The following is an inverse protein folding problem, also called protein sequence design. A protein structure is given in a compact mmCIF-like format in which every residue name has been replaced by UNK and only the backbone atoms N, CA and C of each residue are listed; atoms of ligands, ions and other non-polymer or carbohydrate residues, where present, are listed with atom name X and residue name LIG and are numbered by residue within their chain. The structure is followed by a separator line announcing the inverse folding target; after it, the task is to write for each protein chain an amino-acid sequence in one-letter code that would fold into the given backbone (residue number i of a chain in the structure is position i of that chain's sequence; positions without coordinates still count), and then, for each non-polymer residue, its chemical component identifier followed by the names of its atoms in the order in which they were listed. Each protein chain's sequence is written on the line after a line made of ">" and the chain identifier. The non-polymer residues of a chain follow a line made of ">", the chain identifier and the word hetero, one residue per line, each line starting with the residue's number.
data_IF_898188580681
#
_entry.id   IF_898188580681
#
_cell.length_a   1.000
_cell.length_b   1.000
_cell.length_c   1.000
_cell.angle_alpha   90.00
_cell.angle_beta   90.00
_cell.angle_gamma   90.00
#
_symmetry.space_group_name_H-M   'P 1'
#
loop_
_entity.id
_entity.type
_entity.pdbx_description
1 polymer ?
#
# COMPACT_ATOMS: atom_id res chain seq x y z
N UNK A 1 48.31 -12.23 -25.50
CA UNK A 1 47.05 -12.62 -25.80
C UNK A 1 46.34 -11.80 -26.68
N UNK A 2 45.31 -11.99 -28.15
CA UNK A 2 44.99 -10.91 -28.80
C UNK A 2 43.91 -10.05 -29.10
N UNK A 3 43.81 -8.95 -28.88
CA UNK A 3 42.64 -8.26 -29.40
C UNK A 3 41.52 -8.93 -29.88
N UNK A 4 42.02 -9.69 -30.76
CA UNK A 4 41.31 -10.55 -32.01
C UNK A 4 40.27 -11.80 -30.82
N UNK A 5 40.82 -12.06 -29.99
CA UNK A 5 39.49 -13.03 -29.05
C UNK A 5 38.98 -11.92 -28.19
N UNK A 6 39.23 -11.36 -28.28
CA UNK A 6 38.36 -10.46 -27.26
C UNK A 6 36.75 -10.11 -27.98
N UNK A 7 37.31 -9.42 -29.81
CA UNK A 7 36.26 -9.26 -30.50
C UNK A 7 35.27 -10.36 -31.00
N UNK A 8 36.09 -11.30 -31.45
CA UNK A 8 35.12 -12.60 -31.42
C UNK A 8 34.14 -12.95 -30.15
N UNK A 9 34.68 -13.04 -28.99
CA UNK A 9 33.62 -12.99 -27.91
C UNK A 9 32.83 -11.85 -27.52
N UNK A 10 33.28 -10.72 -27.69
CA UNK A 10 32.36 -9.89 -27.71
C UNK A 10 30.90 -10.09 -29.42
N UNK A 11 31.90 -10.44 -30.38
CA UNK A 11 30.88 -10.47 -31.39
C UNK A 11 29.73 -11.69 -31.34
N UNK A 12 29.89 -12.73 -30.63
CA UNK A 12 29.28 -14.40 -30.37
C UNK A 12 27.93 -13.55 -29.20
N UNK A 13 28.80 -12.95 -28.21
CA UNK A 13 27.75 -12.25 -26.97
C UNK A 13 26.90 -11.73 -27.64
N UNK A 14 26.88 -10.28 -28.39
CA UNK A 14 26.08 -9.74 -29.35
C UNK A 14 24.99 -10.67 -29.83
N UNK A 15 25.65 -11.56 -30.83
CA UNK A 15 24.79 -12.18 -31.68
C UNK A 15 23.71 -13.13 -31.09
N UNK A 16 24.22 -13.72 -29.54
CA UNK A 16 23.77 -14.12 -28.74
C UNK A 16 22.20 -13.62 -28.37
N UNK A 17 22.71 -12.21 -27.36
CA UNK A 17 21.92 -10.91 -27.37
C UNK A 17 20.78 -10.87 -28.34
N UNK A 18 21.00 -10.58 -29.79
CA UNK A 18 20.18 -10.41 -30.77
C UNK A 18 19.20 -11.78 -31.06
N UNK A 19 20.03 -12.46 -31.39
CA UNK A 19 19.01 -14.12 -31.71
C UNK A 19 18.54 -14.14 -29.97
N UNK A 20 18.51 -14.38 -29.17
CA UNK A 20 18.49 -14.47 -28.06
C UNK A 20 16.48 -13.23 -28.29
N UNK A 21 16.88 -11.91 -28.42
CA UNK A 21 15.89 -11.16 -28.36
C UNK A 21 14.58 -10.91 -29.51
N UNK A 22 15.02 -11.78 -30.83
CA UNK A 22 14.54 -12.34 -31.57
C UNK A 22 13.25 -12.97 -31.47
N UNK A 23 14.09 -14.20 -30.79
CA UNK A 23 13.16 -15.80 -29.89
C UNK A 23 12.18 -14.78 -29.43
N UNK A 24 12.53 -13.80 -28.57
CA UNK A 24 11.91 -13.59 -27.09
C UNK A 24 10.63 -12.52 -27.94
N UNK A 25 10.41 -11.93 -29.30
CA UNK A 25 9.70 -11.00 -29.84
C UNK A 25 8.52 -12.33 -30.31
N UNK A 26 9.24 -13.16 -30.77
CA UNK A 26 8.58 -13.69 -32.03
C UNK A 26 7.58 -14.74 -30.71
N UNK A 27 8.09 -15.21 -29.61
CA UNK A 27 7.45 -15.86 -28.84
C UNK A 27 6.01 -15.19 -28.22
N UNK A 28 6.44 -13.67 -27.84
CA UNK A 28 5.61 -12.72 -26.95
C UNK A 28 4.51 -12.10 -28.40
N UNK A 29 5.17 -11.84 -29.35
CA UNK A 29 3.99 -11.64 -30.77
C UNK A 29 2.95 -12.96 -30.82
N UNK A 30 3.43 -14.49 -31.00
CA UNK A 30 2.70 -15.81 -31.16
C UNK A 30 1.59 -15.97 -29.93
N UNK A 31 2.45 -16.20 -28.68
CA UNK A 31 1.44 -15.32 -27.23
C UNK A 31 0.52 -14.63 -27.26
N UNK A 32 0.80 -13.12 -27.63
CA UNK A 32 -0.48 -12.26 -27.75
C UNK A 32 -1.52 -12.81 -28.90
N UNK A 33 -1.10 -13.75 -30.08
CA UNK A 33 -1.71 -13.71 -31.08
C UNK A 33 -3.13 -14.83 -30.96
N UNK A 34 -2.22 -15.96 -29.68
CA UNK A 34 -3.02 -16.67 -29.38
C UNK A 34 -4.38 -15.91 -28.09
N UNK A 35 -3.47 -15.33 -27.14
CA UNK A 35 -4.65 -14.62 -26.40
C UNK A 35 -5.56 -14.00 -26.80
N UNK A 36 -5.23 -13.00 -27.83
CA UNK A 36 -6.07 -12.59 -28.78
C UNK A 36 -7.80 -12.83 -29.41
N UNK A 37 -7.26 -14.79 -30.15
CA UNK A 37 -7.65 -15.37 -30.72
C UNK A 37 -8.97 -16.27 -29.45
N UNK A 38 -8.55 -16.52 -28.33
CA UNK A 38 -9.11 -17.01 -27.12
C UNK A 38 -9.93 -16.56 -26.71
N UNK A 39 -9.51 -14.65 -26.45
CA UNK A 39 -10.37 -13.80 -25.72
C UNK A 39 -11.53 -13.45 -27.01
N UNK A 40 -11.35 -13.37 -28.13
CA UNK A 40 -12.54 -13.41 -28.87
C UNK A 40 -13.75 -14.59 -29.15
N UNK A 41 -13.13 -15.28 -28.95
CA UNK A 41 -14.24 -16.70 -29.00
C UNK A 41 -14.55 -16.83 -27.40
N UNK A 42 -14.11 -16.31 -26.32
CA UNK A 42 -14.55 -16.35 -25.04
C UNK A 42 -15.21 -15.22 -24.87
N UNK A 43 -14.90 -14.10 -25.65
CA UNK A 43 -16.10 -12.68 -25.69
C UNK A 43 -17.06 -13.17 -26.05
N UNK A 44 -17.37 -14.02 -27.18
CA UNK A 44 -18.59 -13.93 -28.00
C UNK A 44 -19.56 -15.19 -27.46
N UNK A 45 -18.74 -15.89 -26.59
CA UNK A 45 -19.45 -16.49 -25.61
C UNK A 45 -20.38 -15.93 -24.23
N UNK A 46 -19.30 -15.25 -23.80
CA UNK A 46 -19.68 -14.15 -22.66
C UNK A 46 -21.06 -13.46 -22.88
N UNK A 47 -20.64 -12.82 -24.35
CA UNK A 47 -21.87 -12.07 -24.66
C UNK A 47 -23.16 -12.11 -25.19
N UNK A 48 -23.29 -14.10 -25.20
CA UNK A 48 -24.57 -14.15 -25.71
C UNK A 48 -25.33 -14.58 -23.90
N UNK A 49 -24.54 -14.83 -22.92
CA UNK A 49 -25.16 -14.73 -21.52
C UNK A 49 -24.84 -13.24 -21.32
N UNK A 50 -24.30 -12.46 -21.48
CA UNK A 50 -24.69 -10.79 -21.10
C UNK A 50 -26.27 -10.60 -21.79
N UNK A 51 -26.51 -10.61 -23.27
CA UNK A 51 -27.71 -11.06 -23.56
C UNK A 51 -28.69 -11.50 -23.16
N UNK A 52 -28.68 -12.85 -22.30
CA UNK A 52 -29.64 -13.41 -21.56
C UNK A 52 -29.96 -12.66 -20.44
N UNK A 53 -28.82 -12.50 -19.56
CA UNK A 53 -29.07 -11.42 -18.31
C UNK A 53 -29.63 -10.24 -18.59
N UNK A 54 -29.44 -9.17 -19.79
CA UNK A 54 -30.40 -8.63 -20.32
C UNK A 54 -31.59 -8.82 -20.41
N UNK A 55 -32.23 -9.75 -20.78
CA UNK A 55 -33.40 -10.60 -20.42
C UNK A 55 -34.29 -10.97 -19.51
N UNK A 56 -33.01 -10.56 -18.29
CA UNK A 56 -33.59 -11.31 -16.95
C UNK A 56 -33.65 -12.82 -17.07
N UNK A 57 -32.85 -13.40 -17.66
CA UNK A 57 -32.86 -14.88 -17.85
C UNK A 57 -31.04 -15.12 -17.39
N UNK A 58 -31.26 -16.29 -16.34
CA UNK A 58 -29.97 -16.99 -15.67
C UNK A 58 -29.22 -17.06 -16.92
N UNK A 59 -27.53 -17.47 -16.39
CA UNK A 59 -26.99 -17.99 -17.28
C UNK A 59 -26.98 -19.56 -17.18
N UNK A 60 -26.30 -19.82 -18.54
CA UNK A 60 -26.71 -21.22 -18.81
C UNK A 60 -26.06 -22.66 -18.19
N UNK A 61 -26.55 -23.23 -17.55
CA UNK A 61 -25.88 -24.18 -17.00
C UNK A 61 -24.50 -24.68 -17.51
N UNK A 62 -24.61 -25.08 -19.24
CA UNK A 62 -23.52 -25.41 -19.78
C UNK A 62 -22.23 -24.31 -19.71
N UNK A 63 -22.55 -22.93 -19.82
CA UNK A 63 -21.17 -22.45 -19.41
C UNK A 63 -20.31 -22.55 -18.24
N UNK A 64 -21.21 -22.81 -17.08
CA UNK A 64 -20.38 -23.31 -16.07
C UNK A 64 -19.70 -24.21 -16.36
N UNK A 65 -19.93 -25.55 -16.80
CA UNK A 65 -19.29 -26.49 -17.06
C UNK A 65 -17.85 -25.89 -17.50
N UNK A 66 -18.35 -25.34 -19.26
CA UNK A 66 -17.18 -24.52 -19.84
C UNK A 66 -15.92 -23.99 -19.52
N UNK A 67 -16.43 -22.80 -18.50
CA UNK A 67 -15.61 -22.00 -17.63
C UNK A 67 -14.83 -23.03 -16.64
N UNK A 68 -15.09 -23.56 -16.07
CA UNK A 68 -14.69 -24.70 -15.28
C UNK A 68 -13.72 -25.23 -15.38
N UNK A 69 -13.96 -25.51 -16.74
CA UNK A 69 -12.59 -26.48 -17.76
C UNK A 69 -11.72 -25.59 -18.19
N UNK A 70 -12.41 -24.68 -18.77
CA UNK A 70 -11.35 -23.71 -19.83
C UNK A 70 -10.90 -22.65 -18.91
N UNK A 71 -11.01 -22.09 -17.79
CA UNK A 71 -10.41 -20.98 -17.29
C UNK A 71 -9.14 -22.30 -15.84
N UNK A 72 -9.51 -23.34 -16.10
CA UNK A 72 -8.31 -23.69 -15.27
C UNK A 72 -7.08 -23.89 -15.60
N UNK A 73 -7.01 -23.24 -16.74
CA UNK A 73 -5.71 -23.02 -18.05
C UNK A 73 -5.39 -21.36 -17.36
N UNK A 74 -4.36 -20.95 -16.78
CA UNK A 74 -4.06 -19.93 -16.85
C UNK A 74 -3.76 -18.86 -18.15
N UNK A 75 -3.79 -19.35 -19.19
CA UNK A 75 -3.55 -18.94 -20.79
C UNK A 75 -4.71 -18.40 -21.05
N UNK A 76 -5.89 -19.20 -20.31
CA UNK A 76 -7.50 -18.83 -21.07
C UNK A 76 -8.21 -18.06 -19.64
N UNK A 77 -7.49 -17.73 -18.09
CA UNK A 77 -7.54 -16.83 -17.20
C UNK A 77 -7.23 -15.54 -17.53
N UNK A 78 -6.30 -15.79 -18.81
CA UNK A 78 -5.59 -13.89 -19.13
C UNK A 78 -6.56 -13.63 -20.05
N UNK A 79 -6.76 -14.65 -21.41
CA UNK A 79 -8.14 -14.10 -22.03
C UNK A 79 -9.37 -13.80 -21.48
N UNK A 80 -9.76 -14.52 -20.38
CA UNK A 80 -11.27 -14.24 -19.63
C UNK A 80 -10.79 -12.58 -18.86
N UNK A 81 -10.04 -12.23 -18.30
CA UNK A 81 -9.60 -10.74 -17.72
C UNK A 81 -9.41 -9.82 -18.77
N UNK A 82 -9.02 -10.35 -19.93
CA UNK A 82 -9.19 -9.16 -21.27
C UNK A 82 -10.75 -8.70 -21.79
N UNK A 83 -11.03 -10.16 -22.01
CA UNK A 83 -12.88 -10.68 -22.52
C UNK A 83 -13.35 -9.78 -21.52
N UNK A 84 -13.49 -10.14 -19.95
CA UNK A 84 -13.96 -9.20 -19.00
C UNK A 84 -13.51 -7.66 -18.75
N UNK A 85 -12.56 -6.98 -19.01
CA UNK A 85 -12.19 -5.41 -19.42
C UNK A 85 -12.77 -4.80 -20.27
N UNK A 86 -13.24 -5.68 -21.36
CA UNK A 86 -13.79 -4.62 -22.77
C UNK A 86 -15.48 -4.83 -22.47
N UNK A 87 -15.76 -5.94 -21.58
CA UNK A 87 -17.19 -6.18 -21.17
C UNK A 87 -17.24 -4.78 -20.18
N UNK A 88 -16.40 -5.09 -19.29
CA UNK A 88 -16.97 -3.77 -18.07
C UNK A 88 -16.95 -2.05 -18.20
N UNK A 89 -16.16 -2.18 -19.59
CA UNK A 89 -16.10 -0.90 -20.40
C UNK A 89 -17.29 -0.63 -21.02
N UNK A 90 -18.19 -1.49 -21.47
CA UNK A 90 -19.63 -1.45 -22.63
C UNK A 90 -20.89 -1.74 -21.68
N UNK A 91 -20.88 -2.49 -20.88
CA UNK A 91 -22.04 -2.90 -20.06
C UNK A 91 -21.59 -3.55 -18.61
N UNK A 92 -21.15 -2.07 -18.02
CA UNK A 92 -20.56 -2.22 -16.51
C UNK A 92 -21.72 -3.19 -15.26
N UNK A 93 -23.30 -2.92 -15.69
CA UNK A 93 -24.19 -3.45 -14.41
C UNK A 93 -24.52 -4.83 -15.24
N UNK A 94 -24.61 -5.52 -16.46
CA UNK A 94 -24.42 -6.78 -16.87
C UNK A 94 -23.42 -7.39 -16.50
N UNK A 95 -22.17 -7.22 -16.55
CA UNK A 95 -20.82 -7.69 -16.05
C UNK A 95 -20.91 -8.04 -14.70
N UNK A 96 -21.16 -7.01 -13.83
CA UNK A 96 -21.38 -7.53 -12.30
C UNK A 96 -22.19 -8.58 -12.31
N UNK A 97 -23.45 -7.99 -12.83
CA UNK A 97 -24.23 -9.66 -12.42
C UNK A 97 -23.80 -10.75 -12.91
N UNK A 98 -23.55 -10.85 -14.24
CA UNK A 98 -23.19 -12.02 -14.88
C UNK A 98 -21.76 -12.70 -14.29
N UNK A 99 -20.37 -11.56 -13.42
CA UNK A 99 -19.89 -12.25 -12.36
C UNK A 99 -20.54 -12.78 -11.00
N UNK A 100 -21.54 -12.04 -10.63
CA UNK A 100 -22.10 -12.96 -9.42
C UNK A 100 -23.13 -13.98 -9.68
N UNK A 101 -23.58 -14.30 -10.98
CA UNK A 101 -24.22 -15.40 -11.29
C UNK A 101 -22.87 -17.10 -11.43
N UNK A 102 -22.08 -16.61 -12.24
CA UNK A 102 -20.71 -17.41 -11.96
C UNK A 102 -19.98 -17.44 -11.01
N UNK A 103 -20.48 -17.03 -9.41
CA UNK A 103 -19.11 -17.36 -8.76
C UNK A 103 -18.66 -18.36 -8.06
N UNK A 104 -20.08 -19.43 -8.59
CA UNK A 104 -19.16 -20.98 -8.16
C UNK A 104 -17.98 -21.44 -8.96
N UNK A 105 -18.01 -20.98 -9.94
CA UNK A 105 -17.13 -21.51 -11.14
C UNK A 105 -15.63 -20.32 -10.33
N UNK A 106 -15.62 -19.55 -9.42
CA UNK A 106 -14.51 -18.89 -9.17
C UNK A 106 -14.19 -19.77 -7.76
N UNK A 107 -15.00 -20.14 -7.18
CA UNK A 107 -14.82 -20.93 -5.76
C UNK A 107 -14.56 -22.25 -6.14
N UNK A 108 -14.95 -22.85 -7.22
CA UNK A 108 -14.05 -24.19 -7.59
C UNK A 108 -12.53 -23.75 -8.12
N UNK A 109 -12.47 -22.76 -9.31
CA UNK A 109 -10.77 -22.38 -9.78
C UNK A 109 -10.47 -21.96 -8.37
N UNK A 110 -10.36 -21.87 -7.59
CA UNK A 110 -9.68 -21.61 -6.19
C UNK A 110 -9.26 -22.71 -6.28
N UNK A 111 -10.06 -24.19 -5.91
CA UNK A 111 -9.13 -25.41 -5.29
C UNK A 111 -8.20 -25.48 -6.02
N UNK A 112 -8.42 -25.26 -7.72
CA UNK A 112 -7.68 -25.42 -8.81
C UNK A 112 -6.41 -24.83 -9.04
N UNK A 113 -6.50 -23.54 -8.48
CA UNK A 113 -5.13 -22.51 -8.15
C UNK A 113 -4.94 -22.88 -6.86
N UNK A 114 -5.07 -23.30 -5.96
CA UNK A 114 -4.46 -23.62 -4.70
C UNK A 114 -2.79 -24.53 -5.46
N UNK A 115 -3.50 -25.46 -6.18
CA UNK A 115 -2.30 -26.77 -6.46
C UNK A 115 -1.64 -26.07 -7.16
N UNK A 116 -1.72 -25.14 -8.38
CA UNK A 116 -0.71 -24.31 -9.29
C UNK A 116 0.55 -23.72 -8.11
N UNK A 117 1.47 -23.40 -9.74
CA UNK A 117 2.83 -22.68 -8.84
C UNK A 117 2.39 -21.37 -8.09
N UNK A 118 3.37 -20.48 -7.51
CA UNK A 118 3.00 -19.83 -7.15
C UNK A 118 2.33 -18.50 -7.62
N UNK A 119 3.19 -18.22 -8.86
CA UNK A 119 2.99 -17.16 -10.02
C UNK A 119 1.09 -17.34 -10.49
N UNK A 120 0.89 -18.46 -10.72
CA UNK A 120 -0.30 -18.73 -10.78
C UNK A 120 -1.70 -18.30 -10.18
N UNK A 121 -1.43 -18.96 -8.95
CA UNK A 121 -1.97 -18.49 -7.68
C UNK A 121 -2.04 -16.84 -7.37
N UNK A 122 -0.93 -16.52 -7.91
CA UNK A 122 -0.69 -14.89 -7.45
C UNK A 122 -1.92 -14.46 -8.80
N UNK A 123 -1.82 -14.96 -9.66
CA UNK A 123 -2.90 -14.30 -10.40
C UNK A 123 -3.91 -14.69 -10.48
N UNK A 124 -4.28 -15.67 -9.81
CA UNK A 124 -5.75 -15.82 -9.97
C UNK A 124 -6.33 -15.26 -8.93
N UNK A 125 -5.33 -14.80 -7.45
CA UNK A 125 -5.69 -14.10 -6.27
C UNK A 125 -6.08 -12.45 -6.84
N UNK A 126 -4.88 -11.92 -7.79
CA UNK A 126 -5.15 -10.61 -8.54
C UNK A 126 -6.24 -10.48 -8.78
N UNK A 127 -7.40 -11.70 -9.85
CA UNK A 127 -8.51 -11.35 -10.61
C UNK A 127 -9.46 -11.59 -9.87
N UNK A 128 -10.00 -11.94 -8.54
CA UNK A 128 -10.28 -12.20 -7.64
C UNK A 128 -10.46 -10.52 -7.21
N UNK A 129 -9.30 -9.72 -6.59
CA UNK A 129 -9.73 -8.68 -6.12
C UNK A 129 -10.13 -7.26 -7.02
N UNK A 130 -9.75 -7.77 -8.31
CA UNK A 130 -9.65 -6.80 -9.73
C UNK A 130 -11.05 -6.44 -10.00
N UNK A 131 -11.76 -8.00 -9.59
CA UNK A 131 -13.20 -8.27 -10.06
C UNK A 131 -14.04 -7.96 -8.69
N UNK A 132 -13.88 -7.73 -7.52
CA UNK A 132 -14.22 -7.79 -6.58
C UNK A 132 -15.49 -8.85 -6.18
N UNK A 133 -15.11 -10.34 -7.31
CA UNK A 133 -15.50 -11.43 -7.01
C UNK A 133 -15.94 -11.74 -5.93
N UNK A 134 -15.50 -11.47 -4.69
CA UNK A 134 -15.58 -11.97 -3.41
C UNK A 134 -16.60 -10.84 -2.46
N UNK A 135 -17.32 -9.93 -2.93
CA UNK A 135 -18.03 -8.81 -1.87
C UNK A 135 -19.79 -8.88 -1.86
N UNK A 136 -19.87 -10.49 -2.35
CA UNK A 136 -21.06 -10.40 -1.98
C UNK A 136 -21.10 -12.16 -1.67
N UNK A 137 -20.23 -12.98 -1.61
CA UNK A 137 -19.93 -14.49 -1.06
C UNK A 137 -20.15 -14.82 -0.22
N UNK A 138 -21.13 -15.12 0.72
CA UNK A 138 -21.77 -15.67 1.93
C UNK A 138 -20.57 -16.76 2.19
N UNK A 139 -19.34 -17.40 1.85
CA UNK A 139 -19.06 -18.70 2.44
C UNK A 139 -17.48 -18.61 3.01
N UNK A 140 -17.33 -19.13 4.33
CA UNK A 140 -15.99 -19.52 4.81
C UNK A 140 -15.29 -20.18 3.89
N UNK A 141 -15.67 -20.95 2.67
CA UNK A 141 -14.94 -21.91 2.27
C UNK A 141 -13.74 -21.05 1.11
N UNK A 142 -14.05 -19.55 0.55
CA UNK A 142 -13.32 -19.18 -0.11
C UNK A 142 -12.55 -18.13 0.61
N UNK A 143 -12.51 -18.18 1.82
CA UNK A 143 -11.79 -17.52 2.99
C UNK A 143 -10.98 -18.38 3.33
N UNK A 144 -11.23 -19.77 3.72
CA UNK A 144 -10.42 -21.13 3.94
C UNK A 144 -9.43 -21.28 2.47
N UNK A 145 -10.15 -20.64 1.75
CA UNK A 145 -8.91 -21.10 0.77
C UNK A 145 -7.56 -19.92 0.33
N UNK A 146 -8.34 -18.59 0.42
CA UNK A 146 -7.18 -17.49 0.60
C UNK A 146 -6.27 -17.92 1.63
N UNK A 147 -6.93 -18.47 2.92
CA UNK A 147 -5.87 -18.43 4.06
C UNK A 147 -4.56 -19.06 3.70
N UNK A 148 -5.26 -19.99 2.82
CA UNK A 148 -4.44 -21.02 2.45
C UNK A 148 -2.83 -20.81 1.38
N UNK A 149 -4.15 -19.30 0.67
CA UNK A 149 -2.84 -18.68 -0.25
C UNK A 149 -2.04 -17.43 0.46
N UNK A 150 -2.38 -17.42 1.87
CA UNK A 150 -1.58 -16.21 2.70
C UNK A 150 -0.64 -17.21 2.96
N UNK A 151 -0.38 -18.84 3.35
CA UNK A 151 0.70 -19.31 3.53
C UNK A 151 1.67 -19.89 2.56
N UNK A 152 1.35 -18.96 1.45
CA UNK A 152 2.67 -19.57 0.08
C UNK A 152 3.62 -18.42 0.50
N UNK A 153 4.97 -18.99 -0.18
CA UNK A 153 5.95 -18.77 0.19
C UNK A 153 6.11 -16.99 -0.86
N UNK A 154 5.19 -17.16 -1.76
CA UNK A 154 5.15 -16.08 -2.78
C UNK A 154 4.80 -14.46 -2.22
N UNK A 155 5.38 -13.31 -2.03
CA UNK A 155 4.82 -12.12 -1.62
C UNK A 155 3.99 -11.78 -2.53
N UNK A 156 3.68 -11.91 -3.68
CA UNK A 156 2.86 -11.42 -5.12
C UNK A 156 1.43 -12.70 -4.68
N UNK A 157 1.50 -13.84 -4.17
CA UNK A 157 0.31 -15.01 -3.50
C UNK A 157 -0.23 -14.37 -2.32
N UNK A 158 1.02 -14.13 -1.51
CA UNK A 158 0.48 -13.58 -0.11
C UNK A 158 -0.52 -12.40 -0.49
N UNK A 159 0.26 -10.99 -1.42
CA UNK A 159 -0.26 -9.42 -1.17
C UNK A 159 -1.41 -9.71 -2.06
N UNK A 160 -1.93 -10.40 -3.04
CA UNK A 160 -2.96 -10.30 -3.88
C UNK A 160 -4.01 -11.23 -3.07
N UNK A 161 -4.08 -11.98 -2.43
CA UNK A 161 -4.69 -12.53 -1.27
C UNK A 161 -5.01 -12.08 -0.39
N UNK A 162 -4.33 -11.03 0.40
CA UNK A 162 -4.94 -9.90 1.26
C UNK A 162 -5.50 -9.09 0.37
N UNK A 163 -5.06 -8.32 -0.78
CA UNK A 163 -6.26 -7.49 -1.80
C UNK A 163 -7.51 -8.27 -2.11
N UNK A 164 -7.28 -9.42 -2.20
CA UNK A 164 -8.89 -9.89 -2.01
C UNK A 164 -9.67 -10.51 -1.04
N UNK A 165 -8.90 -10.43 0.08
CA UNK A 165 -9.79 -10.20 1.26
C UNK A 165 -10.46 -8.58 1.76
N UNK A 166 -9.54 -7.80 1.28
CA UNK A 166 -9.82 -6.41 1.49
C UNK A 166 -11.01 -6.23 0.57
N UNK A 167 -11.46 -7.07 -0.11
CA UNK A 167 -12.51 -6.90 -1.36
C UNK A 167 -13.51 -7.69 -0.59
N UNK A 168 -13.79 -8.04 -0.15
CA UNK A 168 -15.06 -9.21 0.79
C UNK A 168 -15.55 -7.54 1.74
N UNK A 169 -14.94 -7.26 1.94
CA UNK A 169 -15.93 -6.22 3.02
C UNK A 169 -16.39 -6.44 4.25
N UNK A 170 -15.75 -7.47 5.13
CA UNK A 170 -16.03 -8.27 6.26
C UNK A 170 -14.64 -8.05 7.08
N UNK A 171 -14.45 -6.74 8.02
CA UNK A 171 -13.80 -6.70 8.61
C UNK A 171 -13.15 -7.85 9.55
N UNK A 172 -13.67 -9.42 10.01
CA UNK A 172 -13.32 -10.13 10.84
C UNK A 172 -12.32 -11.08 9.46
N UNK A 173 -12.69 -11.07 8.67
CA UNK A 173 -11.84 -11.88 7.80
C UNK A 173 -10.77 -11.13 7.43
N UNK A 174 -10.36 -9.96 7.22
CA UNK A 174 -9.40 -9.75 7.38
C UNK A 174 -8.43 -9.39 8.59
N UNK A 175 -8.94 -9.30 9.59
CA UNK A 175 -8.45 -9.34 11.01
C UNK A 175 -8.04 -11.03 10.96
N UNK A 176 -8.12 -12.06 10.04
CA UNK A 176 -7.95 -13.71 10.47
C UNK A 176 -7.27 -14.02 9.61
N UNK A 177 -7.15 -12.77 8.10
CA UNK A 177 -5.94 -12.99 7.46
C UNK A 177 -4.76 -12.49 7.69
N UNK A 178 -4.84 -11.49 8.68
CA UNK A 178 -3.73 -11.06 9.38
C UNK A 178 -2.78 -11.64 9.73
N UNK A 179 -4.48 -12.41 11.17
CA UNK A 179 -3.57 -13.37 12.21
C UNK A 179 -2.89 -14.17 11.74
N UNK A 180 -3.16 -14.94 10.54
CA UNK A 180 -2.68 -16.16 9.64
C UNK A 180 -1.55 -15.55 9.00
N UNK A 181 -1.00 -14.59 8.76
CA UNK A 181 -0.08 -14.16 8.24
C UNK A 181 1.30 -14.06 9.34
N UNK A 182 0.83 -13.81 10.22
CA UNK A 182 1.96 -13.46 11.71
C UNK A 182 1.97 -15.10 11.89
N UNK A 183 1.25 -16.06 12.24
CA UNK A 183 0.95 -17.16 12.30
C UNK A 183 1.91 -18.09 11.46
N UNK A 184 2.19 -17.82 10.18
CA UNK A 184 3.12 -18.29 9.12
C UNK A 184 4.57 -18.22 9.46
N UNK A 185 5.16 -16.66 10.20
CA UNK A 185 6.35 -16.09 10.69
C UNK A 185 7.11 -15.51 9.39
N UNK A 186 5.89 -15.23 8.05
CA UNK A 186 6.52 -14.87 6.94
C UNK A 186 6.80 -13.45 6.23
N UNK A 187 7.41 -13.25 6.25
CA UNK A 187 7.92 -11.37 6.44
C UNK A 187 6.84 -11.10 5.12
N UNK A 188 5.80 -9.85 5.81
CA UNK A 188 5.27 -9.22 5.16
C UNK A 188 5.34 -7.70 5.45
N UNK A 189 5.78 -6.93 4.12
CA UNK A 189 5.84 -5.51 4.45
C UNK A 189 4.87 -4.94 5.13
N UNK A 190 5.35 -4.24 5.95
CA UNK A 190 4.31 -3.48 7.21
C UNK A 190 4.04 -2.01 6.05
N UNK A 191 4.48 -2.00 5.02
CA UNK A 191 3.56 -0.46 4.22
C UNK A 191 2.79 -1.22 3.58
N UNK A 192 2.99 -2.30 2.84
CA UNK A 192 2.22 -3.33 1.97
C UNK A 192 0.97 -3.55 2.56
N UNK A 193 0.69 -3.82 4.35
CA UNK A 193 -0.49 -3.96 4.82
C UNK A 193 -0.94 -2.81 4.73
N UNK A 194 -0.30 -1.74 5.94
CA UNK A 194 -1.05 -0.65 5.72
C UNK A 194 -2.12 0.16 4.46
N UNK A 195 -0.80 0.23 3.23
CA UNK A 195 -1.52 0.59 2.38
C UNK A 195 -2.83 -0.82 1.77
N UNK A 196 -2.56 -1.66 1.82
CA UNK A 196 -4.05 -2.81 1.97
C UNK A 196 -5.05 -2.45 2.91
N UNK A 197 -5.08 -1.69 3.76
CA UNK A 197 -5.89 -2.10 5.02
C UNK A 197 -6.75 -0.48 4.67
N UNK A 198 -6.21 0.79 3.77
CA UNK A 198 -6.36 1.45 3.27
C UNK A 198 -7.76 1.79 2.06
N UNK A 199 -7.45 0.38 1.52
CA UNK A 199 -8.05 -0.03 -0.07
C UNK A 199 -9.24 -0.87 0.61
N UNK A 200 -9.86 -1.53 1.92
CA UNK A 200 -10.87 -1.73 2.16
C UNK A 200 -11.77 -1.32 2.38
N UNK A 201 -13.33 -1.29 2.35
CA UNK A 201 -14.37 -0.76 1.50
C UNK A 201 -15.48 -0.81 2.33
N UNK A 202 -15.37 -1.15 3.73
CA UNK A 202 -16.34 -1.45 4.49
C UNK A 202 -16.14 -0.87 5.38
N UNK A 203 -16.19 -1.12 6.77
CA UNK A 203 -16.88 -0.14 8.29
C UNK A 203 -15.11 -0.52 8.80
N UNK A 204 -14.35 0.73 8.40
CA UNK A 204 -12.65 1.00 8.96
C UNK A 204 -12.98 1.20 10.61
N UNK A 205 -13.79 1.91 11.05
CA UNK A 205 -13.88 2.01 12.54
C UNK A 205 -14.41 0.39 13.21
N UNK A 206 -15.26 -0.06 12.67
CA UNK A 206 -14.56 -1.56 12.63
C UNK A 206 -13.82 -2.33 13.12
N UNK A 207 -13.39 -2.21 11.47
CA UNK A 207 -11.98 -2.94 11.48
C UNK A 207 -11.14 -2.26 12.55
N UNK A 208 -10.41 -1.02 12.66
CA UNK A 208 -9.67 -0.63 13.54
C UNK A 208 -10.29 -1.16 14.93
N UNK A 209 -11.32 -1.52 15.46
CA UNK A 209 -11.67 -1.80 16.77
C UNK A 209 -11.23 -3.15 17.07
N UNK A 210 -11.61 -4.18 15.87
CA UNK A 210 -11.23 -5.59 16.16
C UNK A 210 -9.47 -6.01 16.02
N UNK A 211 -8.65 -5.03 15.26
CA UNK A 211 -7.64 -5.22 14.97
C UNK A 211 -6.78 -4.42 16.38
N UNK A 212 -7.54 -3.35 17.09
CA UNK A 212 -7.21 -3.00 18.38
C UNK A 212 -7.19 -4.29 19.48
N UNK A 213 -8.38 -4.58 19.04
CA UNK A 213 -8.29 -5.63 20.49
C UNK A 213 -7.43 -6.97 20.03
N UNK A 214 -7.14 -7.05 18.72
CA UNK A 214 -5.46 -8.13 19.12
C UNK A 214 -4.19 -7.70 18.75
N UNK A 215 -4.07 -6.22 19.03
CA UNK A 215 -3.04 -5.53 18.95
C UNK A 215 -1.49 -6.26 19.22
N UNK A 216 -1.88 -6.23 20.75
CA UNK A 216 -0.53 -6.73 21.39
C UNK A 216 -0.71 -8.11 20.92
N UNK A 217 -0.91 -8.74 20.60
CA UNK A 217 -0.25 -10.37 19.93
C UNK A 217 0.38 -10.19 18.65
N UNK A 218 0.10 -8.96 17.64
CA UNK A 218 0.66 -9.32 16.87
C UNK A 218 2.07 -8.72 16.63
N UNK A 219 3.30 -8.88 16.05
CA UNK A 219 4.62 -8.52 15.88
C UNK A 219 4.61 -7.26 15.59
N UNK A 220 5.78 -6.36 15.89
CA UNK A 220 5.80 -5.09 16.17
C UNK A 220 5.74 -4.48 14.93
N UNK A 221 5.90 -5.44 13.49
CA UNK A 221 6.11 -4.46 12.58
C UNK A 221 4.47 -4.53 12.13
N UNK A 222 3.66 -5.33 11.93
CA UNK A 222 2.21 -5.44 12.32
C UNK A 222 1.72 -4.74 13.07
N UNK A 223 2.04 -4.50 14.41
CA UNK A 223 1.71 -3.13 15.02
C UNK A 223 1.97 -2.28 14.68
N UNK A 224 2.95 -1.75 14.00
CA UNK A 224 3.24 -0.58 13.36
C UNK A 224 2.47 -0.09 12.01
N UNK A 225 2.44 -1.12 11.44
CA UNK A 225 1.23 -1.10 10.19
C UNK A 225 -0.22 -0.50 10.33
N UNK A 226 -0.77 -0.99 11.73
CA UNK A 226 -1.59 -0.99 12.21
C UNK A 226 -1.63 0.50 12.64
N UNK A 227 -1.34 1.09 13.74
CA UNK A 227 -0.62 2.54 14.14
C UNK A 227 -0.93 3.31 12.60
N UNK A 228 -0.01 3.45 11.87
CA UNK A 228 -0.13 3.83 10.34
C UNK A 228 -1.41 4.08 9.96
N UNK A 229 -1.86 2.78 9.38
CA UNK A 229 -3.12 2.74 9.35
C UNK A 229 -4.45 3.61 9.61
N UNK A 230 -4.18 3.74 11.60
CA UNK A 230 -4.78 4.60 12.39
C UNK A 230 -4.78 5.37 11.74
N UNK A 231 -3.75 6.30 11.98
CA UNK A 231 -3.02 7.44 11.76
C UNK A 231 -3.97 8.12 10.70
N UNK A 232 -3.71 6.81 9.21
CA UNK A 232 -4.26 7.75 8.39
C UNK A 232 -5.95 7.68 8.07
N UNK A 233 -6.32 7.09 8.84
CA UNK A 233 -8.02 6.71 9.19
C UNK A 233 -8.45 7.87 9.95
N UNK A 234 -7.95 7.99 11.30
CA UNK A 234 -8.93 8.81 12.31
C UNK A 234 -7.78 9.19 13.50
N UNK A 235 -8.60 10.46 13.81
CA UNK A 235 -7.96 11.29 15.14
C UNK A 235 -8.70 10.55 16.40
N UNK A 236 -9.52 9.65 16.39
CA UNK A 236 -10.17 9.21 17.65
C UNK A 236 -9.70 8.04 18.53
N UNK A 237 -8.19 8.00 18.28
CA UNK A 237 -6.92 7.31 18.67
C UNK A 237 -6.05 7.77 19.74
N UNK A 238 -6.52 9.29 20.00
CA UNK A 238 -5.25 10.20 20.85
C UNK A 238 -4.68 9.37 22.23
N UNK A 239 -6.01 8.86 23.26
CA UNK A 239 -6.11 8.52 24.24
C UNK A 239 -4.87 7.06 24.22
N UNK A 240 -4.95 6.35 23.10
CA UNK A 240 -4.65 5.10 22.80
C UNK A 240 -3.34 5.03 22.53
N UNK A 241 -3.10 6.00 21.61
CA UNK A 241 -1.78 6.48 20.93
C UNK A 241 -0.36 7.55 22.35
N UNK A 242 -1.10 8.12 22.69
CA UNK A 242 -0.86 8.31 23.94
C UNK A 242 -0.16 7.94 24.67
N UNK A 243 -0.95 6.41 25.00
CA UNK A 243 -0.67 5.37 26.35
C UNK A 243 0.85 4.41 25.55
N UNK A 244 0.64 4.22 24.01
CA UNK A 244 1.78 3.81 23.30
C UNK A 244 3.07 4.61 23.72
N UNK A 245 2.71 5.95 23.50
CA UNK A 245 4.11 6.75 23.67
C UNK A 245 4.59 6.37 24.54
N UNK A 246 3.87 6.86 26.11
CA UNK A 246 4.26 6.65 27.50
C UNK A 246 5.21 5.97 27.65
N UNK A 247 4.38 4.37 27.18
CA UNK A 247 5.42 3.44 27.69
C UNK A 247 6.68 3.11 27.11
N UNK A 248 7.21 3.21 28.06
CA UNK A 248 9.21 3.24 27.31
C UNK A 248 9.35 1.49 27.44
N UNK A 249 8.66 0.61 27.59
CA UNK A 249 8.98 -0.49 27.41
C UNK A 249 8.47 -1.17 25.91
N UNK A 250 7.55 -0.08 25.19
CA UNK A 250 6.99 -0.51 24.27
C UNK A 250 8.36 -0.40 22.75
N UNK A 251 8.31 -0.99 21.93
CA UNK A 251 9.24 -1.14 20.81
C UNK A 251 9.15 -0.04 20.81
N UNK A 252 10.23 1.29 20.03
CA UNK A 252 10.69 2.09 19.35
C UNK A 252 10.17 2.96 18.64
N UNK A 253 9.65 1.80 17.47
CA UNK A 253 8.94 2.17 16.25
C UNK A 253 7.05 2.38 16.95
N UNK A 254 6.88 1.51 17.61
CA UNK A 254 5.89 2.16 18.41
C UNK A 254 5.25 3.18 18.45
N UNK A 255 6.30 3.65 19.27
CA UNK A 255 6.50 5.02 19.50
C UNK A 255 6.54 6.18 18.75
N UNK A 256 7.46 5.54 17.85
CA UNK A 256 8.04 6.55 16.61
C UNK A 256 6.36 6.91 15.77
N UNK A 257 5.41 5.71 15.35
CA UNK A 257 4.34 5.49 15.10
C UNK A 257 3.33 6.70 15.64
N UNK A 258 3.31 6.40 17.58
CA UNK A 258 2.54 7.51 18.16
C UNK A 258 2.98 9.14 17.83
N UNK A 259 4.11 9.34 18.19
CA UNK A 259 4.55 11.09 17.74
C UNK A 259 4.61 11.07 16.06
N UNK A 260 4.50 10.64 14.96
CA UNK A 260 3.54 10.71 13.94
C UNK A 260 2.26 11.14 13.91
N UNK A 261 1.44 10.26 14.69
CA UNK A 261 -0.16 10.14 15.03
C UNK A 261 -0.42 11.69 15.15
N UNK A 262 0.87 11.94 16.63
CA UNK A 262 0.18 13.34 17.03
C UNK A 262 0.90 14.44 16.06
N UNK A 263 1.77 14.63 14.94
CA UNK A 263 1.88 15.26 14.05
C UNK A 263 0.48 15.57 13.17
N UNK A 264 -0.18 14.52 12.82
CA UNK A 264 -1.24 14.76 12.32
C UNK A 264 -2.58 15.30 12.93
N UNK A 265 -2.86 14.96 14.36
CA UNK A 265 -3.98 15.62 14.54
C UNK A 265 -3.72 16.11 15.84
N UNK A 266 -3.55 17.27 16.32
CA UNK A 266 -3.47 18.12 17.36
C UNK A 266 -4.00 17.09 18.60
N UNK A 267 -3.51 16.92 19.80
CA UNK A 267 -3.72 16.42 21.18
C UNK A 267 -2.95 17.08 21.88
N UNK A 268 -3.46 18.42 22.94
CA UNK A 268 -2.55 19.40 23.97
C UNK A 268 -2.09 18.05 24.81
N UNK A 269 -2.73 16.45 25.73
CA UNK A 269 -1.61 16.51 26.66
C UNK A 269 -0.54 15.14 25.73
N UNK A 270 -0.22 15.33 24.62
CA UNK A 270 0.64 14.55 24.22
C UNK A 270 2.07 15.64 23.83
N UNK A 271 1.75 17.32 24.03
CA UNK A 271 3.03 18.29 23.77
C UNK A 271 3.66 18.31 25.09
N UNK A 272 3.86 18.29 25.86
CA UNK A 272 4.86 18.00 27.35
C UNK A 272 5.93 16.56 26.72
N UNK A 273 6.01 15.76 26.22
CA UNK A 273 6.18 14.34 25.68
C UNK A 273 6.96 14.98 24.48
N UNK A 274 6.44 15.52 23.19
CA UNK A 274 6.95 15.44 22.43
C UNK A 274 8.04 16.83 22.64
N UNK A 275 7.91 17.95 23.37
CA UNK A 275 8.60 18.81 23.68
C UNK A 275 9.84 18.27 24.09
N UNK A 276 9.75 17.39 25.07
CA UNK A 276 10.96 16.76 25.97
C UNK A 276 11.67 16.10 24.74
N UNK A 277 11.42 15.19 23.85
CA UNK A 277 11.76 14.44 22.65
C UNK A 277 12.76 15.00 21.98
N UNK A 278 11.86 16.58 21.86
CA UNK A 278 12.40 17.31 20.19
C UNK A 278 13.76 17.87 21.05
N UNK A 279 13.82 18.17 22.86
CA UNK A 279 14.82 18.75 23.64
C UNK A 279 16.11 17.75 23.86
N UNK A 280 15.65 16.65 23.45
CA UNK A 280 16.38 15.46 23.59
C UNK A 280 18.26 15.82 23.04
N UNK A 281 19.32 15.82 23.31
CA UNK A 281 20.30 16.07 22.41
C UNK A 281 20.94 15.10 22.38
N UNK A 282 21.05 13.96 22.72
CA UNK A 282 21.10 12.54 22.51
C UNK A 282 21.49 11.87 21.18
N UNK A 283 22.65 11.58 20.60
CA UNK A 283 22.83 11.32 19.31
C UNK A 283 22.34 10.46 19.12
N UNK A 284 22.01 9.08 19.92
CA UNK A 284 21.65 7.88 19.51
C UNK A 284 19.95 7.71 19.74
N UNK A 285 19.65 8.43 20.08
CA UNK A 285 18.11 9.12 20.35
C UNK A 285 17.44 10.69 19.14
N UNK A 286 18.09 10.35 18.08
CA UNK A 286 17.98 11.77 16.92
C UNK A 286 16.48 11.25 15.91
N UNK A 287 15.64 9.90 16.18
CA UNK A 287 14.83 9.40 15.65
C UNK A 287 13.52 10.44 16.49
N UNK A 288 13.54 10.15 18.05
CA UNK A 288 12.92 11.02 18.60
C UNK A 288 12.80 12.57 18.51
N UNK A 289 14.05 12.89 18.53
CA UNK A 289 13.76 14.18 18.12
C UNK A 289 13.73 14.72 17.00
N UNK A 290 13.88 14.53 16.14
CA UNK A 290 13.74 14.61 14.75
C UNK A 290 11.89 14.55 14.40
N UNK A 291 11.44 13.26 14.73
CA UNK A 291 10.04 13.41 14.73
C UNK A 291 9.08 13.93 15.38
N UNK A 292 9.52 14.22 17.00
CA UNK A 292 9.14 15.38 17.27
C UNK A 292 8.71 16.58 17.24
N UNK A 293 10.19 16.83 16.64
CA UNK A 293 10.49 18.14 16.15
C UNK A 293 9.43 18.43 14.61
N UNK A 294 9.28 16.97 13.91
CA UNK A 294 8.12 17.22 12.84
C UNK A 294 6.78 17.33 13.19
N UNK A 295 6.19 16.76 14.72
CA UNK A 295 5.26 16.87 14.65
C UNK A 295 4.64 17.96 15.73
N UNK A 296 5.55 18.72 16.44
CA UNK A 296 5.08 19.75 16.99
C UNK A 296 5.00 21.29 15.82
N UNK A 297 5.26 20.99 14.85
CA UNK A 297 4.41 22.14 13.46
C UNK A 297 2.34 22.31 13.68
N UNK A 298 1.87 21.61 14.33
CA UNK A 298 0.67 21.68 14.36
C UNK A 298 0.44 21.71 16.00
N UNK A 299 1.49 22.37 17.11
CA UNK A 299 1.22 22.95 18.50
C UNK A 299 2.20 24.04 18.49
N UNK A 300 1.38 25.07 18.41
CA UNK A 300 1.24 26.48 17.81
C UNK A 300 1.98 27.12 19.74
N UNK A 301 2.80 27.79 20.25
CA UNK A 301 3.20 28.52 21.38
C UNK A 301 5.08 28.41 21.72
N UNK A 302 4.67 29.51 22.89
CA UNK A 302 6.72 30.21 22.70
C UNK A 302 7.29 28.92 23.31
N UNK A 303 6.99 28.29 24.17
CA UNK A 303 7.33 27.01 24.43
C UNK A 303 8.14 25.99 23.61
N UNK A 304 7.37 25.65 22.87
CA UNK A 304 7.32 25.14 21.05
C UNK A 304 7.89 25.53 20.32
N UNK A 305 8.05 26.93 19.98
CA UNK A 305 9.19 27.95 19.19
C UNK A 305 10.51 27.76 19.88
N UNK A 306 10.51 28.34 21.25
CA UNK A 306 12.14 28.20 21.96
C UNK A 306 12.60 26.36 21.54
N UNK A 307 12.16 25.07 21.71
CA UNK A 307 12.38 24.14 21.57
C UNK A 307 12.78 24.10 20.31
N UNK A 308 11.92 24.05 19.10
CA UNK A 308 12.37 24.16 17.58
C UNK A 308 13.53 25.17 17.11
N UNK A 309 13.40 26.33 18.32
CA UNK A 309 15.01 27.14 17.96
C UNK A 309 15.99 26.50 18.11
N UNK A 310 15.87 25.83 18.97
CA UNK A 310 17.25 25.01 19.78
C UNK A 310 17.48 23.89 18.56
N UNK A 311 16.32 22.89 18.34
CA UNK A 311 16.51 21.67 17.33
C UNK A 311 17.15 22.36 16.16
N UNK A 312 17.18 23.50 15.96
CA UNK A 312 17.65 23.53 14.62
C UNK A 312 19.37 23.97 14.41
N UNK A 313 19.63 23.63 15.92
CA UNK A 313 21.13 23.92 16.14
C UNK A 313 21.64 22.45 16.28
N UNK A 314 20.98 21.76 16.23
CA UNK A 314 21.12 20.01 16.26
C UNK A 314 22.52 19.49 15.08
N UNK A 315 23.77 18.70 15.89
CA UNK A 315 23.67 18.43 15.48
C UNK A 315 23.57 17.16 13.63
N UNK A 316 22.16 16.89 13.81
CA UNK A 316 21.53 15.84 13.14
C UNK A 316 21.06 16.54 11.80
N UNK A 317 21.27 16.12 10.92
CA UNK A 317 20.58 17.24 9.71
C UNK A 317 19.22 16.86 9.44
N UNK A 318 18.20 16.19 10.02
CA UNK A 318 16.84 15.46 10.16
C UNK A 318 16.40 16.18 11.03
N UNK A 319 17.18 16.67 12.45
CA UNK A 319 16.68 17.26 13.58
C UNK A 319 16.21 18.72 12.89
N UNK A 320 17.29 18.93 12.75
CA UNK A 320 17.35 20.35 11.84
C UNK A 320 16.38 20.89 10.89
N UNK A 321 16.12 20.30 9.99
CA UNK A 321 15.49 20.07 8.77
C UNK A 321 13.60 20.47 9.23
N UNK A 322 13.70 19.16 9.93
CA UNK A 322 12.62 19.06 10.67
C UNK A 322 11.80 20.30 11.50
N UNK A 323 12.63 20.51 12.65
CA UNK A 323 12.42 22.15 13.19
C UNK A 323 11.93 23.16 12.34
N UNK A 324 12.95 23.48 11.13
CA UNK A 324 13.04 24.44 10.42
C UNK A 324 11.25 24.40 9.74
N UNK A 325 11.10 23.27 9.13
CA UNK A 325 10.10 23.25 8.58
C UNK A 325 8.97 23.43 9.50
N UNK A 326 9.38 23.35 10.95
CA UNK A 326 8.07 23.40 11.85
C UNK A 326 7.72 24.19 11.99
N UNK A 327 8.96 25.77 12.47
CA UNK A 327 8.47 26.49 12.11
C UNK A 327 8.32 27.85 11.19
N UNK A 328 8.57 26.85 9.98
CA UNK A 328 7.94 27.82 9.17
C UNK A 328 5.94 27.27 8.77
N UNK A 329 5.91 26.18 9.31
CA UNK A 329 4.36 26.19 9.44
C UNK A 329 3.33 26.65 10.38
N UNK A 330 4.16 26.89 11.15
CA UNK A 330 3.88 27.79 12.08
C UNK A 330 3.73 29.18 12.01
N UNK A 331 3.65 29.54 11.11
CA UNK A 331 3.76 30.95 11.12
C UNK A 331 4.80 32.00 11.25
N UNK A 332 5.88 31.57 11.83
CA UNK A 332 6.52 32.43 12.43
C UNK A 332 7.27 33.38 11.79
N UNK A 333 7.44 35.18 12.59
CA UNK A 333 7.37 35.84 11.31
C UNK A 333 9.28 35.72 11.31
N UNK A 334 9.76 36.56 10.70
CA UNK A 334 11.35 36.86 10.81
C UNK A 334 11.76 37.61 11.57
N UNK A 335 11.13 38.42 12.42
CA UNK A 335 11.94 39.23 13.61
C UNK A 335 11.47 38.32 14.72
N UNK A 336 10.75 37.47 14.76
CA UNK A 336 11.05 36.48 16.46
C UNK A 336 12.16 35.36 15.83
N UNK A 337 12.80 35.32 14.46
CA UNK A 337 13.41 34.41 14.20
C UNK A 337 14.99 35.81 14.04
N UNK A 338 14.88 36.83 14.76
CA UNK A 338 16.23 37.60 14.17
C UNK A 338 17.75 36.80 15.22
N UNK A 339 17.39 35.98 16.44
CA UNK A 339 18.19 35.63 16.79
C UNK A 339 19.09 34.28 16.32
N UNK A 340 18.07 33.54 15.53
CA UNK A 340 18.80 32.49 14.78
C UNK A 340 19.17 33.13 13.47
N UNK A 341 18.99 34.29 12.91
CA UNK A 341 19.37 34.77 11.71
C UNK A 341 20.50 35.60 11.47
N UNK A 342 20.79 36.35 12.97
CA UNK A 342 22.00 36.83 13.16
C UNK A 342 22.82 35.79 14.19
N UNK A 343 22.77 35.01 14.52
CA UNK A 343 23.02 33.90 15.64
C UNK A 343 24.25 33.42 14.90
N UNK A 344 25.44 33.23 15.82
CA UNK A 344 26.84 32.26 15.50
C UNK A 344 26.35 31.39 14.71
N UNK A 345 25.64 30.27 14.92
CA UNK A 345 25.33 29.10 14.46
C UNK A 345 24.82 29.12 13.11
N UNK A 346 25.86 29.08 11.63
CA UNK A 346 26.27 29.30 10.16
C UNK A 346 24.79 28.13 9.77
N UNK A 347 24.55 26.65 10.43
CA UNK A 347 23.81 25.83 9.58
C UNK A 347 22.41 25.91 10.13
N UNK A 348 22.32 26.60 11.20
CA UNK A 348 20.40 27.12 11.55
C UNK A 348 20.34 27.82 10.60
N UNK A 349 21.40 29.20 10.06
CA UNK A 349 20.97 29.91 9.76
C UNK A 349 20.29 29.50 7.72
N UNK A 350 21.95 28.54 7.61
CA UNK A 350 21.24 28.29 6.24
C UNK A 350 20.05 27.47 6.40
N UNK A 351 19.85 27.14 7.09
CA UNK A 351 18.73 25.62 7.24
C UNK A 351 17.30 26.55 6.93
N UNK A 352 17.10 27.54 7.79
CA UNK A 352 16.22 28.53 7.66
C UNK A 352 15.99 29.30 6.29
N UNK A 353 17.08 29.59 5.96
CA UNK A 353 17.35 30.30 4.35
C UNK A 353 16.72 29.49 3.65
N UNK A 354 17.29 27.81 3.14
CA UNK A 354 16.58 27.14 2.15
C UNK A 354 15.05 26.88 2.61
N UNK A 355 14.49 26.77 3.62
CA UNK A 355 13.44 26.84 3.82
C UNK A 355 12.55 27.61 2.69
N UNK A 356 13.05 28.95 3.40
CA UNK A 356 12.34 30.42 3.28
C UNK A 356 12.34 30.45 1.42
N UNK A 357 13.88 30.30 0.68
CA UNK A 357 13.68 30.04 -0.36
C UNK A 357 12.82 29.03 -1.41
N UNK A 358 12.48 28.05 -0.65
CA UNK A 358 11.61 26.78 -1.28
C UNK A 358 10.46 27.18 -1.02
N UNK A 359 9.73 27.92 -0.11
CA UNK A 359 8.59 28.51 -0.13
C UNK A 359 8.64 29.51 -0.96
N UNK A 360 9.26 30.08 -1.49
CA UNK A 360 9.04 31.21 -2.73
C UNK A 360 8.76 30.50 -3.90
N UNK A 361 10.03 29.06 -3.74
CA UNK A 361 9.65 28.60 -5.29
C UNK A 361 8.27 27.75 -5.48
N UNK A 362 8.35 26.82 -4.21
CA UNK A 362 6.33 26.70 -4.57
C UNK A 362 5.89 27.73 -4.37
N UNK A 363 5.62 28.72 -3.85
CA UNK A 363 4.72 30.05 -4.12
C UNK A 363 4.31 30.46 -5.81
N UNK A 364 6.03 30.32 -6.51
CA UNK A 364 6.10 30.80 -7.91
C UNK A 364 5.39 29.66 -8.77
N UNK A 365 5.72 28.55 -8.58
CA UNK A 365 4.94 27.05 -9.27
C UNK A 365 3.83 27.12 -9.19
N UNK A 366 2.61 26.91 -7.99
CA UNK A 366 1.70 27.24 -7.65
C UNK A 366 0.91 28.15 -8.72
N UNK A 367 1.38 29.41 -8.61
CA UNK A 367 0.58 30.65 -9.36
C UNK A 367 0.95 30.40 -10.83
N UNK A 368 1.85 29.88 -10.84
CA UNK A 368 2.55 29.26 -12.80
C UNK A 368 1.06 28.50 -12.97
N UNK A 369 0.79 27.13 -12.04
CA UNK A 369 0.12 26.46 -12.41
C UNK A 369 -1.90 26.58 -12.13
N UNK A 370 -1.90 27.87 -11.95
CA UNK A 370 -3.19 28.12 -11.49
C UNK A 370 -3.66 29.23 -12.85
N UNK A 371 -2.59 29.87 -13.82
CA UNK A 371 -2.57 31.05 -14.61
C UNK A 371 -2.51 29.90 -16.24
N UNK A 372 -2.22 28.52 -15.84
CA UNK A 372 -2.37 27.57 -17.34
C UNK A 372 -4.14 26.68 -17.14
#
# INVERSE_FOLDING_TARGET
>A
MRVELFIYIYGAICISMIAFNCVCIFMFKRSNTRLDHRSRKLEQRVRIQLERIANEEEVEKKHFCYLNRKLSHVGNLMAFDETLKQIFQNNENEAKQYLYEIRSVFLYLSVVYLKKESVQSAYFAYLLSKYKICSHMSFDAMLDILKEYLKKESLYCRQNAMKALYSFGDEEHVVEGIKVLEQSHIFFHSKILSDGLLEFEADHDKLIALLWQSFDKFFVETQVAILNYIRFRTGDYCENMLEILKDKNRNQELRYAAIRYFGKYHYPPALPILLEFASDTDSLHWNYAAFSASALAIYPGEKTLEVLKKSLMSSNWYVRYNAAQSIDLLGTSYFDLMDIMNGDDRYAREMMNYRFDRRQFNEEEAEVATVL
#
